data_IF_123908700742
#
_entry.id   IF_123908700742
#
_cell.length_a   1.000
_cell.length_b   1.000
_cell.length_c   1.000
_cell.angle_alpha   90.00
_cell.angle_beta   90.00
_cell.angle_gamma   90.00
#
_symmetry.space_group_name_H-M   'P 1'
#
loop_
_entity.id
_entity.type
_entity.pdbx_description
1 polymer ?
#
# COMPACT_ATOMS: atom_id res chain seq x y z
N UNK A 1 -7.29 -13.09 -14.17
CA UNK A 1 -7.25 -11.86 -13.37
C UNK A 1 -6.23 -12.09 -12.64
N UNK A 2 -5.08 -12.11 -12.08
CA UNK A 2 -4.11 -12.11 -11.40
C UNK A 2 -4.10 -11.27 -10.01
N UNK A 3 -4.04 -11.44 -9.01
CA UNK A 3 -4.43 -10.70 -7.78
C UNK A 3 -3.62 -9.54 -7.86
N UNK A 4 -2.28 -9.27 -8.22
CA UNK A 4 -1.14 -8.65 -8.32
C UNK A 4 -1.87 -7.50 -9.64
N UNK A 5 -2.34 -7.90 -10.74
CA UNK A 5 -2.90 -6.84 -11.49
C UNK A 5 -4.04 -6.21 -11.04
N UNK A 6 -5.28 -6.72 -10.31
CA UNK A 6 -5.99 -6.07 -9.50
C UNK A 6 -5.52 -4.55 -8.69
N UNK A 7 -4.75 -4.93 -7.65
CA UNK A 7 -3.91 -4.38 -6.96
C UNK A 7 -3.17 -3.05 -7.50
N UNK A 8 -2.62 -3.44 -8.63
CA UNK A 8 -1.66 -2.33 -9.07
C UNK A 8 -2.90 -1.48 -9.67
N UNK A 9 -3.55 -1.97 -10.56
CA UNK A 9 -4.77 -1.07 -10.94
C UNK A 9 -5.19 -0.31 -9.72
N UNK A 10 -5.81 -0.53 -8.75
CA UNK A 10 -6.15 -0.02 -7.20
C UNK A 10 -5.39 1.35 -7.23
N UNK A 11 -4.07 0.80 -7.17
CA UNK A 11 -2.28 1.80 -6.74
C UNK A 11 -2.61 2.63 -7.87
N UNK A 12 -2.68 2.39 -8.97
CA UNK A 12 -2.93 3.55 -10.06
C UNK A 12 -4.26 4.27 -10.20
N UNK A 13 -5.40 4.01 -10.12
CA UNK A 13 -6.62 4.72 -10.29
C UNK A 13 -6.68 5.38 -9.08
N UNK A 14 -5.84 5.07 -7.47
CA UNK A 14 -5.66 6.00 -6.24
C UNK A 14 -4.87 7.11 -6.67
N UNK A 15 -3.92 6.84 -7.52
CA UNK A 15 -2.50 7.44 -7.76
C UNK A 15 -3.06 8.97 -8.92
N UNK A 16 -3.47 8.28 -10.05
CA UNK A 16 -3.68 8.79 -11.63
C UNK A 16 -5.17 9.36 -11.89
N UNK A 17 -5.79 8.54 -11.12
CA UNK A 17 -7.47 9.02 -11.62
C UNK A 17 -7.28 10.44 -11.75
N UNK A 18 -7.88 11.18 -12.51
CA UNK A 18 -8.85 12.52 -12.47
C UNK A 18 -10.00 12.74 -12.15
N UNK A 19 -10.41 11.50 -12.22
CA UNK A 19 -12.01 11.41 -12.00
C UNK A 19 -12.31 10.58 -10.58
N UNK A 20 -12.84 12.07 -9.81
CA UNK A 20 -13.18 11.55 -8.08
C UNK A 20 -13.58 10.34 -7.92
N UNK A 21 -14.75 9.94 -8.62
CA UNK A 21 -15.58 8.72 -8.27
C UNK A 21 -15.14 7.57 -8.68
N UNK A 22 -13.64 7.51 -9.11
CA UNK A 22 -12.96 6.55 -9.93
C UNK A 22 -11.91 6.27 -8.38
N UNK A 23 -11.12 7.58 -8.10
CA UNK A 23 -10.35 7.50 -7.01
C UNK A 23 -11.35 7.20 -5.53
N UNK A 24 -11.99 7.68 -4.96
CA UNK A 24 -13.18 7.51 -4.19
C UNK A 24 -13.25 5.82 -4.15
N UNK A 25 -13.13 5.23 -5.27
CA UNK A 25 -13.64 3.39 -5.39
C UNK A 25 -12.15 2.66 -5.23
N UNK A 26 -11.73 3.48 -5.26
CA UNK A 26 -10.17 2.77 -5.42
C UNK A 26 -9.98 2.78 -3.67
N UNK A 27 -9.67 3.91 -3.40
CA UNK A 27 -9.50 4.11 -1.96
C UNK A 27 -10.44 3.26 -1.04
N UNK A 28 -11.69 3.26 -1.55
CA UNK A 28 -12.94 1.72 -0.64
C UNK A 28 -12.23 0.74 -0.85
N UNK A 29 -12.48 0.37 -1.78
CA UNK A 29 -11.83 -1.04 -2.24
C UNK A 29 -10.23 -1.32 -1.30
N UNK A 30 -9.56 -0.47 -1.38
CA UNK A 30 -7.84 -0.41 -0.65
C UNK A 30 -8.28 -0.85 0.83
N UNK A 31 -9.40 0.29 1.28
CA UNK A 31 -9.93 0.01 2.49
C UNK A 31 -10.47 -1.45 3.27
N UNK A 32 -11.17 -1.80 2.48
CA UNK A 32 -11.86 -2.87 2.70
C UNK A 32 -10.81 -3.91 2.70
N UNK A 33 -9.26 -3.81 1.76
CA UNK A 33 -8.35 -4.49 1.56
C UNK A 33 -7.41 -4.59 3.09
N UNK A 34 -7.48 -3.35 3.94
CA UNK A 34 -6.64 -3.16 5.17
C UNK A 34 -7.21 -3.78 5.88
N UNK A 35 -9.23 -4.01 5.98
CA UNK A 35 -9.58 -4.78 7.17
C UNK A 35 -9.22 -6.38 6.87
N UNK A 36 -8.92 -6.58 5.44
CA UNK A 36 -9.20 -8.27 5.20
C UNK A 36 -7.92 -8.91 5.70
N UNK A 37 -7.38 -10.12 6.41
CA UNK A 37 -6.50 -10.46 7.12
C UNK A 37 -5.33 -11.32 5.81
N UNK A 38 -5.77 -10.82 4.44
CA UNK A 38 -4.68 -11.08 3.49
C UNK A 38 -4.53 -9.91 3.39
N UNK A 39 -4.60 -8.91 3.60
CA UNK A 39 -3.80 -7.63 3.88
C UNK A 39 -2.46 -7.48 3.72
N UNK A 40 -1.59 -8.11 4.25
CA UNK A 40 -0.26 -8.54 4.70
C UNK A 40 0.12 -8.79 3.49
N UNK A 41 -0.49 -9.98 2.61
CA UNK A 41 0.07 -11.15 1.77
C UNK A 41 -0.05 -10.07 0.39
N UNK A 42 -0.83 -9.50 0.13
CA UNK A 42 -1.45 -8.79 -1.00
C UNK A 42 -0.52 -7.50 -0.99
N UNK A 43 -0.45 -6.61 0.48
CA UNK A 43 0.79 -5.51 0.42
C UNK A 43 2.37 -6.05 0.21
N UNK A 44 2.81 -6.98 0.38
CA UNK A 44 3.95 -8.45 0.27
C UNK A 44 4.19 -8.48 -1.26
N UNK A 45 3.09 -8.78 -1.64
CA UNK A 45 2.92 -9.23 -3.44
C UNK A 45 3.16 -8.26 -3.93
N UNK A 46 2.62 -6.48 -3.90
CA UNK A 46 3.11 -5.40 -4.46
C UNK A 46 4.52 -4.92 -4.12
N UNK A 47 5.08 -5.17 -3.06
CA UNK A 47 6.46 -5.05 -2.50
C UNK A 47 7.37 -5.48 -3.60
N UNK A 48 7.02 -7.05 -3.73
CA UNK A 48 8.08 -8.08 -3.67
C UNK A 48 7.67 -7.85 -5.97
N UNK A 49 7.06 -7.75 -6.18
CA UNK A 49 6.26 -7.61 -7.68
C UNK A 49 5.48 -6.55 -8.39
N UNK A 50 5.13 -5.66 -7.64
CA UNK A 50 4.77 -4.54 -8.44
C UNK A 50 5.21 -3.76 -9.22
N UNK A 51 4.86 -3.74 -10.80
CA UNK A 51 5.95 -3.09 -11.56
C UNK A 51 5.69 -1.38 -11.95
N UNK A 52 4.63 -0.80 -10.92
CA UNK A 52 3.82 0.10 -11.34
C UNK A 52 4.76 1.33 -9.33
N UNK A 53 5.28 2.27 -9.97
CA UNK A 53 5.50 3.09 -9.01
C UNK A 53 4.74 3.56 -7.55
N UNK A 54 3.14 3.71 -7.79
CA UNK A 54 2.28 3.79 -6.80
C UNK A 54 2.52 2.99 -5.98
N UNK A 55 2.67 1.45 -6.57
CA UNK A 55 1.77 0.02 -5.82
C UNK A 55 3.30 -0.26 -4.69
N UNK A 56 4.12 0.08 -4.35
CA UNK A 56 4.93 0.12 -3.41
C UNK A 56 4.87 1.10 -2.62
N UNK A 57 4.16 2.39 -2.77
CA UNK A 57 4.28 3.56 -1.87
C UNK A 57 2.56 3.22 -0.84
N UNK A 58 1.73 2.63 -1.73
CA UNK A 58 0.57 2.45 -1.54
C UNK A 58 0.59 1.15 -0.46
N UNK A 59 0.93 0.07 -1.20
CA UNK A 59 1.55 -0.97 -0.11
C UNK A 59 2.08 -0.37 1.54
N UNK A 60 3.24 0.10 1.19
CA UNK A 60 4.10 0.27 2.51
C UNK A 60 3.47 1.15 3.32
N UNK A 61 2.08 2.61 2.63
CA UNK A 61 1.53 3.15 3.89
C UNK A 61 0.45 2.59 4.37
N UNK A 62 -0.36 1.82 3.89
CA UNK A 62 -0.93 0.14 4.08
C UNK A 62 -0.46 -0.19 5.11
N UNK A 63 0.78 -1.18 4.98
CA UNK A 63 1.09 -1.82 5.96
C UNK A 63 1.54 -1.28 7.50
N UNK A 64 1.87 0.37 6.93
CA UNK A 64 2.02 1.25 8.35
C UNK A 64 1.03 1.44 9.23
N UNK A 65 -0.12 1.68 8.23
CA UNK A 65 -1.74 1.55 9.03
C UNK A 65 -1.81 0.48 9.76
N UNK A 66 -1.51 -0.64 9.07
CA UNK A 66 -2.24 -2.31 9.66
C UNK A 66 -1.08 -2.57 11.12
N UNK A 67 0.47 -1.94 10.93
CA UNK A 67 1.06 -2.40 11.65
C UNK A 67 0.41 -1.34 13.43
N UNK A 68 0.15 -0.56 12.91
CA UNK A 68 -0.51 0.65 14.08
C UNK A 68 -1.75 0.19 14.54
N UNK A 69 -2.37 -0.49 13.65
CA UNK A 69 -3.80 -0.67 13.76
C UNK A 69 -3.58 -2.05 14.75
N UNK A 70 -4.94 -1.96 16.17
CA UNK A 70 -4.92 -3.17 16.63
C UNK A 70 -5.91 -4.47 15.90
N UNK A 71 -5.96 -4.71 14.74
CA UNK A 71 -6.73 -5.69 13.80
C UNK A 71 -5.08 -6.74 14.04
N UNK A 72 -6.01 -8.11 13.45
CA UNK A 72 -6.00 -9.23 14.58
C UNK A 72 -4.11 -9.75 13.79
N UNK A 73 -3.01 -9.58 13.31
CA UNK A 73 -1.58 -9.54 13.21
C UNK A 73 -0.88 -9.86 14.20
N UNK A 74 -0.39 -10.84 13.90
CA UNK A 74 0.23 -11.85 15.17
C UNK A 74 1.59 -10.58 15.28
N UNK A 75 2.12 -10.99 16.61
CA UNK A 75 3.04 -9.75 17.06
C UNK A 75 4.34 -10.47 16.66
N UNK A 76 4.32 -11.57 16.45
CA UNK A 76 5.51 -12.24 15.20
C UNK A 76 5.41 -11.54 13.81
N UNK A 77 4.56 -11.43 13.08
CA UNK A 77 4.50 -10.78 11.63
C UNK A 77 4.40 -9.39 11.71
N UNK A 78 3.92 -8.82 12.84
CA UNK A 78 4.77 -7.08 13.11
C UNK A 78 6.21 -7.43 13.38
N UNK A 79 6.91 -8.23 14.00
CA UNK A 79 7.94 -7.99 14.22
C UNK A 79 9.20 -8.10 13.06
N UNK A 80 8.79 -9.44 12.37
CA UNK A 80 9.14 -9.55 10.76
C UNK A 80 8.74 -8.42 10.08
N UNK A 81 7.54 -8.18 9.58
CA UNK A 81 7.18 -6.31 9.15
C UNK A 81 8.29 -5.26 9.62
N UNK A 82 8.36 -4.94 11.00
CA UNK A 82 9.59 -3.89 11.00
C UNK A 82 11.31 -3.90 10.77
N UNK A 83 11.19 -5.32 10.51
CA UNK A 83 12.63 -5.57 10.20
C UNK A 83 12.96 -5.49 8.64
N UNK A 84 11.60 -5.51 8.02
CA UNK A 84 11.95 -4.86 6.49
C UNK A 84 12.25 -3.74 5.96
N UNK A 85 12.94 -3.73 4.93
CA UNK A 85 13.56 -2.52 4.31
C UNK A 85 12.46 -1.57 3.83
N UNK A 86 10.78 -1.75 3.83
CA UNK A 86 9.76 -0.89 3.09
C UNK A 86 9.87 0.30 4.26
N UNK A 87 9.89 0.44 5.05
CA UNK A 87 10.23 1.68 6.34
C UNK A 87 10.98 2.62 5.82
N UNK A 88 12.04 2.45 5.09
CA UNK A 88 13.20 3.22 4.05
C UNK A 88 12.92 4.05 3.23
N UNK A 89 11.91 2.78 2.72
CA UNK A 89 11.63 3.15 1.16
C UNK A 89 10.44 4.03 1.43
N UNK A 90 9.36 3.85 2.43
CA UNK A 90 8.19 4.93 2.76
C UNK A 90 8.66 6.23 2.80
N UNK A 91 9.92 6.32 3.64
CA UNK A 91 10.51 7.90 3.74
C UNK A 91 11.18 7.67 3.14
N UNK A 92 11.97 7.52 2.18
CA UNK A 92 12.71 7.69 1.17
C UNK A 92 11.32 8.63 -0.13
N UNK A 93 10.67 7.90 -0.25
CA UNK A 93 9.32 8.31 -1.39
C UNK A 93 8.57 9.43 -0.27
N UNK A 94 8.38 9.79 0.71
CA UNK A 94 7.87 10.82 1.31
C UNK A 94 8.23 11.96 0.89
N UNK A 95 10.01 12.27 0.93
CA UNK A 95 10.61 12.68 1.07
C UNK A 95 10.44 13.17 -0.35
N UNK A 96 10.30 12.43 -1.48
CA UNK A 96 10.43 12.40 -2.81
C UNK A 96 9.07 13.29 -3.29
N UNK A 97 8.18 12.97 -2.78
CA UNK A 97 7.15 13.63 -3.05
C UNK A 97 6.57 14.67 -2.37
N UNK A 98 7.30 14.90 -1.56
CA UNK A 98 7.35 15.94 -0.44
C UNK A 98 8.16 17.11 -1.05
N UNK A 99 9.48 17.05 -1.68
CA UNK A 99 10.39 17.76 -2.11
C UNK A 99 10.21 17.90 -3.79
N UNK A 100 8.96 17.29 -4.42
CA UNK A 100 8.34 17.26 -5.60
C UNK A 100 7.50 18.17 -5.45
N UNK A 101 7.01 18.70 -4.58
CA UNK A 101 5.67 19.28 -4.34
C UNK A 101 4.53 18.77 -5.38
N UNK A 102 3.69 17.64 -5.29
CA UNK A 102 2.58 17.30 -5.73
C UNK A 102 1.63 17.44 -4.55
N UNK A 103 0.98 18.55 -4.89
CA UNK A 103 -0.29 18.47 -4.35
C UNK A 103 -1.01 18.71 -5.54
#
# INVERSE_FOLDING_TARGET
MEELEVLNRLCKELGESIDPATRARAEQNLAELVDSPQCLRRCMLLLERGDLPYGPVVASNTLMKLLNSKTGILVEQKLELSEFPWLTTSLEFMCICLSRGAM
#
